data_IF_144803251185
#
_entry.id   IF_144803251185
#
_cell.length_a   1.000
_cell.length_b   1.000
_cell.length_c   1.000
_cell.angle_alpha   90.00
_cell.angle_beta   90.00
_cell.angle_gamma   90.00
#
_symmetry.space_group_name_H-M   'P 1'
#
loop_
_entity.id
_entity.type
_entity.pdbx_description
1 polymer ?
#
# COMPACT_ATOMS: atom_id res chain seq x y z
N UNK A 1 29.98 13.36 -17.30
CA UNK A 1 29.79 13.13 -16.40
C UNK A 1 28.75 11.70 -16.32
N UNK A 2 29.60 10.65 -15.73
CA UNK A 2 28.83 9.20 -15.82
C UNK A 2 27.08 9.02 -15.36
N UNK A 3 26.44 8.39 -16.10
CA UNK A 3 25.39 8.36 -15.96
C UNK A 3 25.16 7.95 -14.61
N UNK A 4 23.88 8.35 -13.21
CA UNK A 4 23.50 7.91 -12.21
C UNK A 4 23.80 6.18 -12.42
N UNK A 5 24.79 5.73 -11.33
CA UNK A 5 24.99 4.23 -11.37
C UNK A 5 23.00 3.52 -11.07
N UNK A 6 22.61 2.40 -11.72
CA UNK A 6 21.88 1.71 -11.06
C UNK A 6 21.77 1.26 -10.27
N UNK A 7 21.07 1.23 -9.09
CA UNK A 7 21.39 0.28 -8.05
C UNK A 7 19.89 -0.92 -7.58
N UNK A 8 20.56 -1.96 -7.19
CA UNK A 8 19.42 -3.23 -7.78
C UNK A 8 19.13 -3.98 -5.58
N UNK A 9 18.67 -4.54 -5.65
CA UNK A 9 18.02 -5.25 -4.84
C UNK A 9 17.89 -6.92 -5.35
N UNK A 10 18.48 -8.01 -5.28
CA UNK A 10 17.59 -9.59 -5.24
C UNK A 10 16.90 -10.05 -4.22
N UNK A 11 15.80 -10.80 -4.91
CA UNK A 11 15.40 -10.96 -4.34
C UNK A 11 14.75 -12.32 -3.81
N UNK A 12 15.27 -12.99 -3.01
CA UNK A 12 16.04 -14.32 -2.95
C UNK A 12 14.91 -15.49 -2.20
N UNK A 13 14.42 -16.32 -2.16
CA UNK A 13 14.06 -17.27 -1.38
C UNK A 13 15.16 -17.84 -0.21
N UNK A 14 15.14 -18.11 0.44
CA UNK A 14 15.80 -18.96 1.66
C UNK A 14 16.16 -20.23 1.08
N UNK A 15 14.99 -20.63 1.68
CA UNK A 15 14.77 -22.24 1.57
C UNK A 15 12.96 -22.14 0.59
N UNK A 16 13.66 -23.14 -1.04
CA UNK A 16 12.74 -22.87 -1.71
C UNK A 16 12.18 -24.54 -1.45
N UNK A 17 12.50 -25.38 -0.78
CA UNK A 17 11.35 -26.37 -0.34
C UNK A 17 10.65 -25.99 0.45
N UNK A 18 10.48 -24.90 1.42
CA UNK A 18 9.89 -24.01 2.39
C UNK A 18 8.76 -23.77 1.33
N UNK A 19 7.46 -23.21 2.08
CA UNK A 19 6.47 -22.12 2.24
C UNK A 19 7.04 -21.04 1.01
N UNK A 20 6.61 -20.70 0.23
CA UNK A 20 7.03 -19.16 -0.42
C UNK A 20 5.88 -18.37 -0.77
N UNK A 21 5.77 -16.80 -1.10
CA UNK A 21 4.91 -16.24 -2.03
C UNK A 21 4.39 -16.87 -3.06
N UNK A 22 5.15 -18.00 -4.30
CA UNK A 22 4.28 -18.53 -4.78
C UNK A 22 3.34 -19.53 -4.55
N UNK A 23 3.93 -20.43 -3.33
CA UNK A 23 2.91 -21.33 -2.84
C UNK A 23 1.91 -20.54 -2.53
N UNK A 24 1.41 -19.42 -1.61
CA UNK A 24 0.71 -18.61 -1.31
C UNK A 24 -0.52 -18.19 -2.32
N UNK A 25 -0.05 -17.96 -3.44
CA UNK A 25 -0.40 -17.28 -4.95
C UNK A 25 -1.54 -18.72 -5.47
N UNK A 26 -0.28 -19.63 -5.32
CA UNK A 26 -1.13 -20.97 -6.08
C UNK A 26 -2.76 -21.56 -5.18
N UNK A 27 -1.78 -21.33 -3.87
CA UNK A 27 -3.38 -22.14 -2.85
C UNK A 27 -4.03 -21.17 -1.92
N UNK A 28 -3.96 -19.76 -2.79
CA UNK A 28 -4.26 -18.35 -1.73
C UNK A 28 -5.98 -18.92 -0.52
N UNK A 29 -6.65 -19.47 -0.80
CA UNK A 29 -8.07 -20.15 -0.13
C UNK A 29 -7.69 -20.87 1.00
N UNK A 30 -6.96 -21.45 0.55
CA UNK A 30 -6.44 -22.44 1.72
C UNK A 30 -4.75 -22.02 2.65
N UNK A 31 -4.53 -20.70 2.71
CA UNK A 31 -3.19 -20.45 3.22
C UNK A 31 -4.33 -19.50 4.62
N UNK A 32 -3.51 -20.27 5.79
CA UNK A 32 -3.85 -19.87 6.77
C UNK A 32 -2.73 -18.68 7.42
N UNK A 33 -3.26 -17.55 7.92
CA UNK A 33 -2.34 -16.11 7.85
C UNK A 33 -0.85 -16.81 8.97
N UNK A 34 -0.96 -17.90 9.17
CA UNK A 34 0.80 -18.65 9.33
C UNK A 34 1.41 -18.81 8.46
N UNK A 35 0.79 -19.25 7.42
CA UNK A 35 1.91 -20.29 6.07
C UNK A 35 2.15 -18.63 5.38
N UNK A 36 1.14 -17.34 5.60
CA UNK A 36 1.47 -16.36 4.48
C UNK A 36 3.13 -15.92 5.38
N UNK A 37 2.89 -15.55 6.87
CA UNK A 37 3.78 -15.39 7.43
C UNK A 37 5.40 -15.92 7.60
N UNK A 38 5.20 -17.41 7.30
CA UNK A 38 6.32 -17.97 6.89
C UNK A 38 7.21 -17.91 5.70
N UNK A 39 5.63 -17.99 4.66
CA UNK A 39 6.28 -17.43 3.69
C UNK A 39 6.87 -15.77 3.06
N UNK A 40 6.24 -14.69 3.71
CA UNK A 40 7.00 -13.86 4.19
C UNK A 40 8.49 -13.89 4.72
N UNK A 41 8.82 -14.47 5.99
CA UNK A 41 10.13 -14.67 6.23
C UNK A 41 10.69 -15.43 5.45
N UNK A 42 10.49 -16.00 4.33
CA UNK A 42 11.70 -16.46 3.55
C UNK A 42 12.08 -15.58 2.85
N UNK A 43 11.55 -14.85 2.31
CA UNK A 43 11.92 -13.75 1.55
C UNK A 43 13.33 -12.97 2.31
N UNK A 44 14.37 -12.96 1.21
CA UNK A 44 15.44 -12.47 1.79
C UNK A 44 16.10 -11.18 0.43
N UNK A 45 16.25 -9.85 1.47
CA UNK A 45 16.68 -8.86 0.27
C UNK A 45 18.29 -8.20 0.36
N UNK A 46 18.90 -9.50 1.21
CA UNK A 46 20.46 -8.93 1.47
C UNK A 46 21.42 -8.40 0.18
N UNK A 47 21.13 -9.31 -0.45
CA UNK A 47 22.20 -8.90 -1.57
C UNK A 47 21.62 -7.79 -2.84
N UNK A 48 22.63 -6.93 -2.45
CA UNK A 48 22.23 -5.19 -3.03
C UNK A 48 23.50 -5.06 -4.08
N UNK A 49 23.24 -4.10 -5.06
CA UNK A 49 23.99 -3.77 -5.51
C UNK A 49 24.17 -2.09 -5.78
N UNK A 50 24.95 -1.32 -5.25
CA UNK A 50 25.36 0.56 -5.07
C UNK A 50 24.60 0.50 -3.72
N UNK A 51 24.71 1.92 -3.49
CA UNK A 51 24.33 2.31 -2.43
C UNK A 51 22.90 2.61 -2.36
N UNK A 52 21.78 1.77 -2.47
CA UNK A 52 20.30 1.81 -1.95
C UNK A 52 20.09 3.05 -0.66
N UNK A 53 19.56 3.58 -0.80
CA UNK A 53 18.61 4.72 0.04
C UNK A 53 17.96 4.12 1.27
N UNK A 54 17.72 4.00 2.32
CA UNK A 54 16.99 3.37 3.06
C UNK A 54 15.32 3.08 2.92
N UNK A 55 14.93 4.87 2.56
CA UNK A 55 13.35 4.59 2.23
C UNK A 55 13.04 3.47 1.23
N UNK A 56 14.02 3.43 0.36
CA UNK A 56 13.87 2.69 -0.78
C UNK A 56 13.51 1.05 -0.27
N UNK A 57 14.79 0.64 0.31
CA UNK A 57 15.14 -0.86 0.80
C UNK A 57 13.82 -0.85 1.69
N UNK A 58 13.50 0.00 2.41
CA UNK A 58 12.14 -0.69 3.46
C UNK A 58 11.23 -0.86 2.56
N UNK A 59 10.74 0.13 1.45
CA UNK A 59 10.16 0.65 1.13
C UNK A 59 9.62 -1.46 0.07
N UNK A 60 10.81 -1.69 -0.81
CA UNK A 60 11.04 -2.72 -1.37
C UNK A 60 10.69 -3.74 -0.27
N UNK A 61 11.35 -4.14 0.64
CA UNK A 61 10.72 -5.19 1.96
C UNK A 61 9.34 -4.60 2.39
N UNK A 62 8.69 -4.12 2.35
CA UNK A 62 7.19 -3.75 2.66
C UNK A 62 6.20 -4.04 1.59
N UNK A 63 6.89 -3.89 0.08
CA UNK A 63 5.91 -4.40 -0.52
C UNK A 63 5.81 -6.10 -0.57
N UNK A 64 7.48 -6.92 -0.79
CA UNK A 64 6.92 -8.04 -0.75
C UNK A 64 6.77 -8.66 0.51
N UNK A 65 6.48 -8.13 1.65
CA UNK A 65 5.82 -8.64 3.11
C UNK A 65 4.85 -8.28 3.38
N UNK A 66 4.94 -7.14 3.75
CA UNK A 66 3.07 -6.39 4.44
C UNK A 66 1.95 -6.24 3.65
N UNK A 67 2.62 -5.33 2.59
CA UNK A 67 1.35 -5.08 1.64
C UNK A 67 1.09 -6.34 0.45
N UNK A 68 2.13 -7.14 -0.02
CA UNK A 68 1.18 -8.87 -0.13
C UNK A 68 0.67 -9.42 0.60
N UNK A 69 0.79 -9.38 2.07
CA UNK A 69 -0.01 -10.18 3.41
C UNK A 69 -0.84 -9.14 3.38
N UNK A 70 -1.51 -7.77 2.86
CA UNK A 70 -2.43 -7.02 3.29
C UNK A 70 -3.39 -7.05 1.95
N UNK A 71 -2.58 -7.31 1.29
CA UNK A 71 -3.68 -7.85 -0.39
C UNK A 71 -4.41 -9.31 -0.03
N UNK A 72 -3.74 -9.97 0.72
CA UNK A 72 -4.66 -11.85 1.20
C UNK A 72 -5.65 -11.14 2.29
N UNK A 73 -5.46 -10.60 3.29
CA UNK A 73 -6.24 -10.26 4.00
C UNK A 73 -7.02 -9.77 4.14
N UNK A 74 -7.04 -8.54 3.03
CA UNK A 74 -8.30 -7.33 2.74
C UNK A 74 -9.09 -8.16 1.50
N UNK A 75 -9.22 -9.64 1.02
CA UNK A 75 -9.06 -9.58 0.22
C UNK A 75 -8.98 -8.92 -1.09
N UNK A 76 -8.21 -8.41 -1.28
CA UNK A 76 -7.58 -7.34 -2.57
C UNK A 76 -6.73 -8.42 -3.45
N UNK A 77 -6.70 -9.34 -3.08
CA UNK A 77 -6.06 -10.33 -4.10
C UNK A 77 -6.51 -10.75 -5.34
N UNK A 78 -8.01 -10.86 -4.35
CA UNK A 78 -8.91 -11.29 -5.48
C UNK A 78 -9.17 -10.09 -7.17
N UNK A 79 -9.30 -9.24 -6.62
CA UNK A 79 -9.12 -7.95 -7.36
C UNK A 79 -8.16 -7.62 -8.30
N UNK A 80 -7.06 -7.54 -7.49
CA UNK A 80 -5.35 -6.70 -8.04
C UNK A 80 -5.19 -8.24 -8.15
N UNK A 81 -5.45 -9.06 -8.59
CA UNK A 81 -4.42 -10.59 -8.53
C UNK A 81 -3.43 -10.57 -9.85
N UNK A 82 -3.55 -9.77 -10.89
CA UNK A 82 -2.07 -9.49 -11.47
C UNK A 82 -1.06 -8.53 -10.79
N UNK A 83 -1.57 -7.98 -10.00
CA UNK A 83 -0.46 -7.41 -9.49
C UNK A 83 0.10 -7.85 -8.02
N UNK A 84 -0.57 -8.85 -7.50
CA UNK A 84 -0.20 -9.88 -6.60
C UNK A 84 0.48 -11.05 -6.72
N UNK A 85 0.49 -11.30 -7.90
CA UNK A 85 0.78 -12.88 -8.56
C UNK A 85 2.04 -11.85 -9.02
N UNK A 86 2.35 -10.09 -9.37
CA UNK A 86 3.23 -10.20 -9.91
C UNK A 86 4.69 -10.08 -8.56
N UNK A 87 3.84 -9.18 -7.41
CA UNK A 87 5.05 -9.40 -6.48
C UNK A 87 5.61 -10.98 -6.27
N UNK A 88 4.83 -11.54 -6.09
CA UNK A 88 5.17 -13.05 -6.10
C UNK A 88 6.29 -13.90 -6.89
N UNK A 89 6.09 -13.45 -8.08
CA UNK A 89 7.43 -13.32 -9.20
C UNK A 89 8.44 -12.54 -9.30
N UNK A 90 8.64 -11.88 -8.64
CA UNK A 90 9.09 -10.86 -8.81
C UNK A 90 11.17 -11.18 -8.34
N UNK A 91 12.06 -11.30 -9.17
CA UNK A 91 13.32 -11.69 -8.49
C UNK A 91 14.41 -10.62 -8.47
N UNK A 92 14.07 -9.34 -9.11
CA UNK A 92 15.08 -8.43 -9.01
C UNK A 92 14.46 -6.95 -8.97
N UNK A 93 14.68 -6.41 -8.01
CA UNK A 93 14.32 -5.15 -8.38
C UNK A 93 15.39 -3.77 -8.58
N UNK A 94 15.02 -2.97 -9.72
CA UNK A 94 16.23 -2.22 -10.48
C UNK A 94 15.91 -0.74 -9.85
N UNK A 95 16.76 0.28 -9.43
CA UNK A 95 16.52 1.42 -8.74
C UNK A 95 17.04 2.77 -9.90
N UNK A 96 16.33 3.41 -10.80
CA UNK A 96 16.57 4.21 -11.17
C UNK A 96 16.57 5.99 -10.84
N UNK A 97 17.74 6.59 -10.48
CA UNK A 97 17.27 8.02 -9.71
C UNK A 97 16.68 8.52 -10.85
N UNK A 98 15.46 9.67 -11.08
CA UNK A 98 14.92 10.90 -11.44
C UNK A 98 16.17 11.66 -11.70
N UNK A 99 16.02 12.21 -13.23
CA UNK A 99 17.04 13.11 -13.20
C UNK A 99 16.18 14.15 -13.73
N UNK A 100 16.03 15.28 -14.01
CA UNK A 100 15.70 16.64 -14.60
C UNK A 100 16.68 17.72 -15.48
N UNK A 101 16.23 17.99 -16.43
CA UNK A 101 17.12 19.08 -16.87
C UNK A 101 17.46 18.50 -18.18
N UNK A 102 17.52 19.75 -19.42
CA UNK A 102 18.11 19.37 -20.99
C UNK A 102 19.53 19.58 -21.01
N UNK A 103 19.92 20.65 -20.08
CA UNK A 103 21.43 21.02 -20.58
C UNK A 103 22.34 20.43 -19.42
N UNK A 104 21.63 20.23 -17.91
CA UNK A 104 22.43 19.83 -16.59
C UNK A 104 21.28 19.41 -16.10
N UNK A 105 21.39 17.57 -15.94
CA UNK A 105 20.68 16.63 -15.23
C UNK A 105 20.83 17.10 -13.48
N UNK A 106 20.12 17.30 -12.66
CA UNK A 106 19.75 17.35 -11.53
C UNK A 106 19.45 16.25 -11.53
N UNK A 107 19.54 15.68 -10.24
CA UNK A 107 18.76 14.39 -9.42
C UNK A 107 17.92 14.70 -8.65
N UNK A 108 16.61 14.45 -9.16
CA UNK A 108 15.69 14.55 -7.98
C UNK A 108 15.70 13.23 -7.15
N UNK A 109 15.15 13.90 -5.94
CA UNK A 109 14.66 12.87 -4.60
C UNK A 109 13.72 11.85 -4.96
N UNK A 110 13.36 11.50 -6.23
CA UNK A 110 12.92 10.54 -6.55
C UNK A 110 13.69 9.52 -7.17
N UNK A 111 12.76 8.25 -6.87
CA UNK A 111 13.45 6.73 -7.67
C UNK A 111 12.54 6.08 -8.38
N UNK A 112 12.30 5.68 -9.34
CA UNK A 112 11.99 5.01 -10.63
C UNK A 112 12.00 3.17 -9.77
N UNK A 113 11.33 2.52 -9.30
CA UNK A 113 11.61 1.13 -8.92
C UNK A 113 11.02 0.72 -9.77
N UNK A 114 11.70 -0.30 -10.77
CA UNK A 114 11.71 -1.16 -11.17
C UNK A 114 11.38 -3.37 -10.76
N UNK A 115 10.15 -3.37 -10.47
CA UNK A 115 9.94 -5.28 -9.92
C UNK A 115 10.34 -5.74 -11.29
N UNK A 116 11.09 -6.65 -11.43
CA UNK A 116 11.55 -7.67 -12.21
C UNK A 116 11.30 -8.96 -12.19
N UNK A 117 10.42 -9.95 -13.31
CA UNK A 117 10.49 -11.09 -12.69
C UNK A 117 11.86 -12.08 -13.63
N UNK A 118 11.93 -13.35 -13.77
CA UNK A 118 12.87 -14.05 -14.03
C UNK A 118 13.45 -13.75 -15.26
N UNK A 119 12.46 -13.41 -16.58
CA UNK A 119 12.96 -12.73 -17.57
C UNK A 119 13.19 -11.46 -18.07
N UNK A 120 13.53 -10.74 -16.72
CA UNK A 120 14.01 -9.38 -16.64
C UNK A 120 13.05 -8.53 -17.24
N UNK A 121 11.57 -8.48 -17.28
CA UNK A 121 10.78 -7.88 -17.38
C UNK A 121 9.79 -6.85 -16.33
N UNK A 122 9.57 -5.60 -16.69
CA UNK A 122 9.34 -4.91 -15.03
C UNK A 122 8.00 -5.45 -15.20
N UNK A 123 7.40 -5.85 -14.14
CA UNK A 123 5.84 -6.09 -13.96
C UNK A 123 5.15 -4.99 -12.66
N UNK A 124 5.81 -4.62 -12.09
CA UNK A 124 5.76 -3.33 -10.94
C UNK A 124 6.31 -2.34 -11.16
N UNK A 125 5.77 -1.34 -11.52
CA UNK A 125 6.97 -0.12 -11.37
C UNK A 125 5.96 0.99 -10.33
N UNK A 126 7.02 1.03 -9.53
CA UNK A 126 7.08 2.47 -8.12
C UNK A 126 7.98 3.62 -8.35
N UNK A 127 7.13 4.53 -8.56
CA UNK A 127 7.57 5.69 -8.30
C UNK A 127 7.64 6.59 -6.65
N UNK A 128 9.32 6.08 -6.32
CA UNK A 128 8.84 6.09 -3.98
C UNK A 128 10.17 7.83 -4.26
N UNK A 129 9.23 8.48 -3.84
CA UNK A 129 9.67 10.49 -3.73
C UNK A 129 10.23 10.62 -1.90
N UNK A 130 11.03 10.96 -2.18
CA UNK A 130 11.57 11.25 -0.96
C UNK A 130 10.86 12.80 -0.58
N UNK A 131 11.13 12.91 1.20
CA UNK A 131 10.47 14.53 1.71
C UNK A 131 11.23 15.49 1.16
N UNK A 132 10.52 16.35 0.04
CA UNK A 132 11.28 17.60 0.09
C UNK A 132 10.15 19.00 -0.29
N UNK A 133 10.87 20.00 -0.62
CA UNK A 133 10.01 20.69 -0.60
C UNK A 133 9.06 20.90 -1.96
N UNK A 134 9.53 20.91 -3.30
CA UNK A 134 8.66 20.64 -4.55
C UNK A 134 7.56 19.69 -4.31
N UNK A 135 7.47 18.89 -3.28
CA UNK A 135 6.00 17.84 -3.30
C UNK A 135 4.94 18.26 -2.56
N UNK A 136 5.51 19.55 -2.14
CA UNK A 136 3.84 20.28 -1.64
C UNK A 136 3.12 21.22 -2.88
N UNK A 137 4.06 21.24 -4.15
CA UNK A 137 3.98 21.87 -5.29
C UNK A 137 2.79 20.90 -6.19
N UNK A 138 1.26 21.49 -6.32
CA UNK A 138 0.65 20.62 -6.96
C UNK A 138 0.85 19.87 -8.37
N UNK A 139 0.98 21.66 -9.19
CA UNK A 139 1.62 21.15 -10.01
C UNK A 139 2.80 20.34 -10.60
N UNK A 140 3.89 20.53 -9.59
CA UNK A 140 4.98 19.71 -9.69
C UNK A 140 4.66 18.11 -9.78
N UNK A 141 3.78 18.08 -8.79
CA UNK A 141 3.10 16.44 -8.26
C UNK A 141 2.47 16.13 -9.34
N UNK A 142 1.74 16.72 -10.18
CA UNK A 142 0.65 16.01 -11.26
C UNK A 142 1.04 15.96 -12.57
N UNK A 143 3.10 16.89 -12.40
CA UNK A 143 3.69 16.50 -13.48
C UNK A 143 4.26 15.92 -13.41
N UNK A 144 4.78 15.12 -12.35
CA UNK A 144 5.65 14.09 -11.92
C UNK A 144 4.92 12.91 -12.40
N UNK A 145 3.60 12.74 -11.91
CA UNK A 145 2.23 11.54 -11.95
C UNK A 145 2.29 11.37 -13.81
N UNK A 146 2.16 12.18 -14.63
CA UNK A 146 2.03 12.44 -15.70
C UNK A 146 3.24 11.73 -16.67
N UNK A 147 4.43 12.39 -16.05
CA UNK A 147 5.74 12.03 -16.27
C UNK A 147 5.84 10.42 -16.00
N UNK A 148 5.37 10.16 -14.77
CA UNK A 148 5.52 8.66 -14.87
C UNK A 148 4.48 7.90 -15.70
N UNK A 149 3.40 8.03 -15.74
CA UNK A 149 2.27 7.14 -16.77
C UNK A 149 3.02 7.30 -18.29
N UNK A 150 3.43 7.78 -18.06
CA UNK A 150 4.03 8.30 -19.98
C UNK A 150 5.63 6.93 -19.84
N UNK A 151 6.24 7.00 -18.92
CA UNK A 151 7.18 6.22 -18.60
C UNK A 151 6.80 5.07 -18.46
N UNK A 152 5.76 5.14 -17.88
CA UNK A 152 4.91 3.16 -17.80
C UNK A 152 4.40 2.82 -19.12
N UNK A 153 3.74 4.02 -19.93
CA UNK A 153 3.89 3.69 -21.17
C UNK A 153 4.23 3.13 -21.92
N UNK A 154 5.27 4.11 -22.08
CA UNK A 154 6.99 3.32 -22.75
C UNK A 154 7.51 2.02 -22.23
N UNK A 155 7.09 1.78 -21.58
CA UNK A 155 7.87 0.16 -20.29
C UNK A 155 6.69 -1.05 -21.53
N UNK A 156 5.61 -0.60 -21.19
CA UNK A 156 4.27 -1.57 -21.29
C UNK A 156 4.50 -1.89 -22.63
N UNK A 157 4.86 -0.69 -23.84
CA UNK A 157 4.36 -0.93 -25.44
C UNK A 157 5.91 -1.59 -25.58
N UNK A 158 6.98 -1.44 -25.00
CA UNK A 158 8.42 -1.99 -25.29
C UNK A 158 7.94 -3.74 -25.26
N UNK A 159 7.71 -3.97 -23.44
CA UNK A 159 7.14 -5.63 -23.41
C UNK A 159 6.13 -5.55 -22.44
N UNK A 160 5.17 -6.01 -23.37
CA UNK A 160 3.55 -5.41 -22.33
C UNK A 160 3.63 -6.77 -21.28
N UNK A 161 4.22 -5.92 -19.77
CA UNK A 161 4.25 -7.33 -18.79
C UNK A 161 3.99 -6.33 -17.69
N UNK A 162 3.64 -4.97 -17.55
CA UNK A 162 3.36 -4.29 -16.25
C UNK A 162 2.31 -4.53 -15.91
N UNK A 163 1.97 -4.62 -14.49
CA UNK A 163 0.08 -5.05 -13.78
C UNK A 163 0.42 -3.71 -13.26
N UNK A 164 0.94 -3.09 -12.68
CA UNK A 164 0.52 -2.22 -11.54
C UNK A 164 1.82 -0.94 -11.54
N UNK A 165 0.87 0.20 -11.12
CA UNK A 165 2.09 1.12 -10.68
C UNK A 165 1.62 1.97 -9.23
N UNK A 166 2.75 1.23 -8.35
CA UNK A 166 2.95 2.13 -6.92
C UNK A 166 3.34 3.25 -7.11
N UNK A 167 2.59 4.59 -6.44
CA UNK A 167 3.00 5.94 -6.00
C UNK A 167 3.33 5.88 -4.58
N UNK A 168 4.48 6.11 -3.62
CA UNK A 168 5.40 5.89 -2.85
C UNK A 168 5.98 7.56 -2.66
N UNK A 169 5.12 8.10 -1.57
CA UNK A 169 5.77 9.80 -0.94
C UNK A 169 5.29 9.61 0.84
N UNK A 170 5.90 10.58 1.02
CA UNK A 170 5.79 11.61 2.72
C UNK A 170 4.14 11.46 2.38
N UNK A 171 3.79 11.26 3.61
CA UNK A 171 2.41 11.74 4.35
C UNK A 171 2.21 12.83 4.48
N UNK A 172 0.76 13.78 4.50
CA UNK A 172 -0.15 13.53 3.56
C UNK A 172 -0.11 13.72 2.18
N UNK A 173 -0.54 12.75 1.23
CA UNK A 173 -0.48 13.07 -0.25
C UNK A 173 -1.31 14.64 -0.50
N UNK A 174 -1.41 15.44 -1.14
CA UNK A 174 -2.02 16.45 -1.30
C UNK A 174 -3.14 16.02 -1.91
N UNK A 175 -4.07 17.35 -1.98
CA UNK A 175 -5.93 16.68 -2.23
C UNK A 175 -5.89 16.46 -3.50
N UNK A 176 -5.04 17.47 -4.37
CA UNK A 176 -4.86 17.46 -5.94
C UNK A 176 -4.75 15.85 -6.82
N UNK A 177 -3.49 15.22 -6.01
CA UNK A 177 -3.23 14.41 -6.27
C UNK A 177 -4.16 13.00 -6.30
N UNK A 178 -4.66 13.07 -5.11
CA UNK A 178 -5.59 12.20 -4.80
C UNK A 178 -6.72 12.80 -5.60
N UNK A 179 -7.09 13.59 -5.77
CA UNK A 179 -8.45 13.79 -6.71
C UNK A 179 -8.47 13.41 -7.95
N UNK A 180 -7.02 13.98 -8.37
CA UNK A 180 -6.39 13.34 -9.76
C UNK A 180 -6.42 12.24 -10.45
N UNK A 181 -6.19 10.87 -9.64
CA UNK A 181 -6.00 9.13 -9.48
C UNK A 181 -7.47 8.87 -9.30
N UNK A 182 -8.43 9.57 -8.62
CA UNK A 182 -9.34 9.46 -8.39
C UNK A 182 -10.38 9.63 -10.00
N UNK A 183 -10.30 10.29 -10.15
CA UNK A 183 -10.65 10.72 -11.54
C UNK A 183 -10.28 9.80 -12.79
N UNK A 184 -8.62 9.51 -12.81
CA UNK A 184 -8.47 8.91 -13.49
C UNK A 184 -9.12 7.39 -13.54
N UNK A 185 -9.01 6.56 -12.11
CA UNK A 185 -9.57 5.19 -12.07
C UNK A 185 -11.43 5.34 -11.94
N UNK A 186 -11.63 6.20 -12.55
CA UNK A 186 -13.07 6.38 -12.70
C UNK A 186 -14.12 6.54 -11.35
N UNK A 187 -13.46 6.99 -10.31
CA UNK A 187 -13.93 6.84 -9.24
C UNK A 187 -15.15 7.11 -8.70
N UNK A 188 -16.22 7.68 -9.93
CA UNK A 188 -17.52 7.51 -9.73
C UNK A 188 -18.14 6.27 -9.41
N UNK A 189 -17.91 5.01 -9.55
CA UNK A 189 -17.68 3.63 -9.64
C UNK A 189 -17.60 3.09 -8.05
N UNK A 190 -18.17 2.86 -7.52
CA UNK A 190 -17.57 2.36 -6.15
C UNK A 190 -16.64 0.95 -6.60
N UNK A 191 -16.75 0.28 -6.83
CA UNK A 191 -16.28 -0.84 -7.98
C UNK A 191 -15.12 -0.48 -8.35
N UNK A 192 -14.75 0.12 -9.73
CA UNK A 192 -14.17 0.60 -9.92
C UNK A 192 -12.84 1.39 -9.27
N UNK A 193 -13.10 1.86 -7.82
CA UNK A 193 -12.43 2.61 -7.12
C UNK A 193 -11.57 1.93 -6.03
N UNK A 194 -12.27 0.44 -6.09
CA UNK A 194 -11.84 -0.44 -5.39
C UNK A 194 -10.57 -1.36 -5.77
N UNK A 195 -10.80 -1.62 -7.43
CA UNK A 195 -10.10 -2.08 -7.98
C UNK A 195 -8.80 -1.34 -8.54
N UNK A 196 -9.17 0.01 -8.46
CA UNK A 196 -7.71 1.14 -8.43
C UNK A 196 -7.18 0.96 -10.26
N UNK A 197 -8.07 0.53 -11.16
CA UNK A 197 -7.44 0.18 -12.82
C UNK A 197 -7.52 1.54 -13.23
N UNK A 198 -6.18 1.63 -13.98
CA UNK A 198 -6.47 2.59 -15.04
C UNK A 198 -7.08 2.07 -16.22
N UNK A 199 -7.90 3.34 -17.20
CA UNK A 199 -8.36 2.97 -18.07
C UNK A 199 -7.37 2.73 -19.06
N UNK A 200 -7.58 2.01 -20.39
CA UNK A 200 -6.59 2.02 -21.78
C UNK A 200 -5.94 3.53 -21.88
N UNK A 201 -5.23 3.30 -22.63
CA UNK A 201 -4.50 2.06 -23.09
C UNK A 201 -3.86 1.40 -22.51
N UNK A 202 -3.51 1.49 -21.15
CA UNK A 202 -2.58 0.95 -19.94
C UNK A 202 -3.37 -0.13 -18.87
N UNK A 203 -4.51 -0.19 -18.78
CA UNK A 203 -5.46 -0.94 -18.15
C UNK A 203 -4.47 -1.96 -17.24
N UNK A 204 -3.69 -1.06 -15.88
CA UNK A 204 -3.23 -1.50 -15.01
C UNK A 204 -3.66 -1.25 -13.83
N UNK A 205 -3.10 -1.69 -12.27
CA UNK A 205 -3.75 -1.32 -10.94
C UNK A 205 -3.19 -0.13 -10.68
N UNK A 206 -3.59 0.90 -10.24
CA UNK A 206 -2.35 2.39 -9.40
C UNK A 206 -2.55 2.40 -7.86
N UNK A 207 -1.77 1.88 -7.30
CA UNK A 207 -2.19 2.27 -5.71
C UNK A 207 -1.20 3.45 -5.22
N UNK A 208 -1.75 3.80 -4.08
CA UNK A 208 -1.29 4.96 -3.19
C UNK A 208 -0.52 4.29 -2.30
N UNK A 209 0.40 5.04 -2.14
CA UNK A 209 0.93 4.39 -0.32
C UNK A 209 1.87 5.20 0.12
N UNK A 210 1.39 6.14 1.42
CA UNK A 210 1.86 7.11 1.92
C UNK A 210 2.46 6.11 3.04
N UNK A 211 4.14 7.46 3.30
CA UNK A 211 4.94 6.87 4.20
C UNK A 211 5.54 7.89 5.23
N UNK A 212 5.58 7.60 6.41
CA UNK A 212 6.51 8.52 7.69
C UNK A 212 7.19 8.16 8.60
N UNK A 213 7.72 8.88 9.25
CA UNK A 213 8.51 8.31 10.28
C UNK A 213 7.48 8.10 11.59
N UNK A 214 7.77 7.18 12.48
CA UNK A 214 7.14 7.05 14.15
C UNK A 214 7.06 8.17 14.81
N UNK A 215 8.17 9.36 14.45
CA UNK A 215 8.26 10.46 15.14
C UNK A 215 7.10 11.70 14.70
N UNK A 216 6.57 10.97 13.51
CA UNK A 216 5.67 12.40 13.04
C UNK A 216 4.44 11.66 13.75
N UNK A 217 4.20 11.34 14.34
CA UNK A 217 2.42 11.24 14.83
C UNK A 217 2.60 12.10 16.31
N UNK A 218 3.42 12.89 16.51
CA UNK A 218 3.17 13.90 17.10
C UNK A 218 1.52 14.15 17.46
N UNK A 219 0.64 14.04 18.10
CA UNK A 219 -0.14 14.56 18.69
C UNK A 219 -0.73 15.81 17.92
N UNK A 220 -1.70 16.08 16.73
CA UNK A 220 -2.81 16.89 16.34
C UNK A 220 -3.79 16.34 15.91
N UNK A 221 -4.78 15.38 16.62
CA UNK A 221 -5.93 15.45 16.79
C UNK A 221 -6.55 15.00 18.00
N UNK A 222 -5.89 15.78 18.92
CA UNK A 222 -7.16 16.04 19.86
C UNK A 222 -7.15 17.64 19.92
N UNK A 223 -8.71 18.08 19.78
CA UNK A 223 -9.62 18.82 19.87
C UNK A 223 -9.87 19.82 18.80
N UNK A 224 -10.84 19.43 18.45
CA UNK A 224 -12.12 20.09 18.11
C UNK A 224 -13.77 19.44 17.69
N UNK A 225 -14.31 19.38 18.46
CA UNK A 225 -15.74 19.55 18.49
C UNK A 225 -16.37 19.71 19.79
N UNK A 226 -16.81 20.71 20.17
CA UNK A 226 -17.31 20.93 21.45
C UNK A 226 -19.15 20.93 21.13
N UNK A 227 -20.16 19.71 21.61
CA UNK A 227 -21.42 20.54 22.18
C UNK A 227 -22.33 19.55 22.34
N UNK A 228 -22.76 19.56 23.63
CA UNK A 228 -24.00 18.65 24.10
C UNK A 228 -24.10 18.93 26.37
N UNK A 229 -24.23 19.52 26.78
CA UNK A 229 -24.64 20.30 27.96
C UNK A 229 -25.80 19.30 28.01
N UNK A 230 -25.82 18.36 28.98
CA UNK A 230 -27.21 18.34 29.99
C UNK A 230 -26.76 17.89 31.38
N UNK A 231 -27.19 18.79 32.07
CA UNK A 231 -27.73 18.27 33.60
C UNK A 231 -28.81 18.42 34.38
N UNK A 232 -28.60 17.62 34.86
CA UNK A 232 -30.35 17.18 35.92
C UNK A 232 -30.75 15.87 35.21
N UNK A 233 -31.36 14.65 36.29
CA UNK A 233 -31.48 14.57 37.65
C UNK A 233 -31.74 13.31 38.24
N UNK A 234 -31.22 13.05 39.41
CA UNK A 234 -31.86 12.10 40.43
C UNK A 234 -32.12 10.93 39.43
N UNK A 235 -31.96 9.85 40.66
CA UNK A 235 -32.86 8.69 41.19
C UNK A 235 -32.42 7.19 41.12
N UNK A 236 -31.88 7.03 42.29
CA UNK A 236 -32.37 5.41 42.69
C UNK A 236 -31.95 4.20 42.07
N UNK A 237 -31.06 3.23 42.47
CA UNK A 237 -31.28 2.03 43.21
C UNK A 237 -32.28 0.73 42.54
N UNK A 238 -31.13 -0.16 42.39
CA UNK A 238 -31.56 -1.94 43.05
C UNK A 238 -31.37 -3.01 42.21
N UNK A 239 -30.92 -3.84 42.48
CA UNK A 239 -30.27 -5.21 42.15
C UNK A 239 -29.99 -5.64 41.40
N UNK A 240 -28.91 -6.54 40.68
CA UNK A 240 -28.65 -7.73 40.99
C UNK A 240 -29.65 -8.73 40.65
N UNK A 241 -29.11 -9.12 39.41
CA UNK A 241 -29.67 -10.79 39.15
C UNK A 241 -28.31 -11.05 38.39
N UNK A 242 -28.24 -12.30 38.72
CA UNK A 242 -26.59 -13.62 38.04
C UNK A 242 -27.71 -14.50 37.22
N UNK A 243 -27.12 -14.79 35.72
CA UNK A 243 -28.16 -15.90 35.44
C UNK A 243 -27.87 -16.13 34.00
N UNK A 244 -27.28 -17.14 33.02
CA UNK A 244 -26.42 -17.97 33.52
C UNK A 244 -25.59 -18.46 32.24
N UNK A 245 -24.14 -18.41 31.98
CA UNK A 245 -23.44 -18.95 31.19
C UNK A 245 -24.18 -20.92 30.29
N UNK A 246 -24.72 -19.86 29.33
CA UNK A 246 -25.05 -20.96 28.46
C UNK A 246 -23.37 -21.80 27.27
N UNK A 247 -23.33 -22.53 27.18
CA UNK A 247 -22.01 -22.93 26.32
C UNK A 247 -22.79 -23.20 25.00
N UNK A 248 -22.11 -22.05 24.08
CA UNK A 248 -23.06 -22.00 22.71
C UNK A 248 -21.34 -23.11 22.10
N UNK A 249 -21.87 -23.98 21.19
CA UNK A 249 -21.47 -25.13 20.60
C UNK A 249 -20.11 -24.16 19.37
N UNK A 250 -19.22 -24.29 19.39
CA UNK A 250 -18.04 -23.72 18.50
C UNK A 250 -18.80 -24.38 17.07
N UNK A 251 -19.35 -23.11 16.01
CA UNK A 251 -19.86 -23.83 14.92
C UNK A 251 -18.93 -23.62 14.01
N UNK A 252 -17.96 -24.40 13.15
CA UNK A 252 -16.70 -23.85 12.65
C UNK A 252 -17.31 -23.37 10.82
N UNK A 253 -17.91 -23.04 10.92
CA UNK A 253 -18.77 -22.20 9.66
C UNK A 253 -19.22 -20.61 9.78
N UNK A 254 -18.71 -20.32 11.36
CA UNK A 254 -19.19 -18.31 11.33
C UNK A 254 -17.76 -18.18 10.80
N UNK A 255 -17.91 -17.72 9.43
CA UNK A 255 -16.95 -17.00 8.64
C UNK A 255 -17.14 -15.67 9.46
N UNK A 256 -16.44 -15.07 10.57
CA UNK A 256 -16.44 -13.79 11.26
C UNK A 256 -16.49 -12.97 10.03
N UNK A 257 -17.41 -11.89 10.28
CA UNK A 257 -17.88 -10.64 9.36
C UNK A 257 -16.20 -9.87 9.31
N UNK A 258 -15.49 -10.08 7.75
CA UNK A 258 -14.30 -9.85 7.73
C UNK A 258 -14.62 -8.25 7.52
N UNK A 259 -15.35 -7.63 7.76
CA UNK A 259 -15.62 -5.88 7.21
C UNK A 259 -15.26 -5.28 8.36
N UNK A 260 -14.37 -5.83 9.61
CA UNK A 260 -14.04 -5.15 10.52
C UNK A 260 -12.72 -4.52 10.83
N UNK A 261 -11.68 -4.88 10.01
CA UNK A 261 -10.30 -4.70 9.82
C UNK A 261 -10.04 -3.43 9.94
N UNK A 262 -9.65 -2.73 10.97
CA UNK A 262 -9.47 -1.01 10.89
C UNK A 262 -7.75 -0.88 10.60
N UNK A 263 -7.80 -0.14 9.53
CA UNK A 263 -6.51 0.27 9.56
C UNK A 263 -5.81 0.83 10.41
N UNK A 264 -5.48 1.09 11.63
CA UNK A 264 -4.83 0.89 12.44
C UNK A 264 -4.67 -0.13 13.64
N UNK A 265 -5.27 -1.76 12.99
CA UNK A 265 -4.31 -2.63 13.13
C UNK A 265 -3.65 -3.52 12.19
N UNK A 266 -2.40 -2.22 11.28
CA UNK A 266 -1.62 -2.51 10.36
C UNK A 266 -0.36 -1.41 11.53
N UNK A 267 -0.47 -1.49 12.42
CA UNK A 267 0.91 -1.04 13.11
C UNK A 267 1.89 -1.54 13.79
N UNK A 268 2.87 -1.95 13.08
CA UNK A 268 3.88 -2.87 13.58
C UNK A 268 4.44 -2.56 15.15
N UNK A 269 4.92 -3.59 15.55
CA UNK A 269 5.29 -3.40 17.11
C UNK A 269 6.34 -2.24 17.49
N UNK A 270 6.19 -1.34 18.13
CA UNK A 270 6.53 0.02 18.88
C UNK A 270 8.35 -0.32 18.95
N UNK A 271 8.57 -0.95 18.81
CA UNK A 271 10.48 -1.33 19.42
C UNK A 271 11.18 -0.89 18.59
N UNK A 272 11.11 -0.66 17.11
CA UNK A 272 12.02 -0.03 16.00
C UNK A 272 11.76 0.95 15.65
N UNK A 273 12.48 2.23 16.51
CA UNK A 273 12.64 3.97 16.53
C UNK A 273 13.23 4.13 15.24
N UNK A 274 13.23 4.34 14.32
CA UNK A 274 13.86 5.36 13.09
C UNK A 274 13.23 4.30 11.69
N UNK A 275 12.22 3.49 11.96
CA UNK A 275 11.60 2.86 10.64
C UNK A 275 10.23 3.77 10.05
N UNK A 276 10.22 3.80 8.74
CA UNK A 276 9.75 3.97 7.90
C UNK A 276 8.07 3.08 7.87
N UNK A 277 6.72 3.63 8.31
CA UNK A 277 5.34 3.16 8.43
C UNK A 277 4.81 3.36 6.76
N UNK A 278 4.20 2.34 6.33
CA UNK A 278 3.72 2.61 5.43
C UNK A 278 2.30 2.30 5.03
N UNK A 279 1.29 3.07 4.39
CA UNK A 279 -0.23 2.80 4.49
C UNK A 279 -0.69 3.02 3.62
N UNK A 280 -1.53 1.94 3.14
CA UNK A 280 -2.04 2.21 1.63
C UNK A 280 -3.47 3.38 1.99
N UNK A 281 -3.35 4.13 0.58
CA UNK A 281 -4.38 5.47 0.69
C UNK A 281 -5.53 4.32 -0.35
N UNK A 282 -6.55 4.25 0.57
CA UNK A 282 -7.69 3.95 -0.16
C UNK A 282 -8.83 5.15 -0.66
N UNK A 283 -9.41 5.48 -1.19
CA UNK A 283 -10.40 6.29 -1.65
C UNK A 283 -11.76 6.45 -0.55
N UNK A 284 -11.93 7.42 0.32
CA UNK A 284 -12.91 7.16 0.92
C UNK A 284 -14.64 7.17 0.52
N UNK A 285 -14.81 5.36 1.13
CA UNK A 285 -16.73 5.28 0.50
C UNK A 285 -17.31 6.72 1.47
N UNK A 286 -18.09 6.66 0.13
CA UNK A 286 -18.98 7.75 0.35
C UNK A 286 -19.86 7.45 1.97
N UNK A 287 -19.66 7.94 3.01
CA UNK A 287 -20.51 7.40 4.31
C UNK A 287 -22.06 7.56 3.80
N UNK A 288 -22.85 6.70 3.46
CA UNK A 288 -24.27 7.16 3.72
C UNK A 288 -25.03 7.46 4.48
N UNK A 289 -24.88 8.54 4.71
CA UNK A 289 -25.91 9.51 5.73
C UNK A 289 -27.11 8.48 5.73
N UNK A 290 -27.39 7.88 6.44
CA UNK A 290 -28.86 7.23 7.05
C UNK A 290 -29.81 8.26 7.36
N UNK A 291 -30.63 9.28 6.09
CA UNK A 291 -31.61 10.24 6.52
C UNK A 291 -32.28 9.64 7.27
N UNK A 292 -32.41 9.96 9.04
CA UNK A 292 -33.51 9.27 9.40
C UNK A 292 -34.88 10.22 8.91
N UNK A 293 -35.79 9.15 8.32
CA UNK A 293 -36.67 9.61 8.20
C UNK A 293 -37.07 10.05 9.94
N UNK A 294 -37.08 10.84 10.22
CA UNK A 294 -38.45 11.77 11.30
C UNK A 294 -39.76 11.96 10.28
N UNK A 295 -40.59 11.10 10.64
CA UNK A 295 -42.16 11.25 10.95
C UNK A 295 -42.60 11.23 12.08
#
# INVERSE_FOLDING_TARGET
>A
MSLPETQTIQIKVLNPAAYTLNHVVAEARSCAPQDLNLACANVDLSETTGKVVAEVSEFVNFVVTDFFSLLHRSGLYNRQKALWESIARAIKVSIYPVTQGLFRKEDLPIFDVHFEDSNGATTVLALVVQSHAKWKDEKYVIGTLKELLHRAGQLDRKRPSLRAILIVAPKPFSKALLTHVEKMIGGQDPVARYESVLPAPLNIHIDLIEYGTDLDNDDSEAETHQLGALKDASGSDVSNETSPRGFLEDDPNIIGDETALHPNDLRPPSDQKGRFSFQLVQPALPVKRRSGAHK
#
